data_IF_028560552820
#
_entry.id   IF_028560552820
#
_cell.length_a   1.000
_cell.length_b   1.000
_cell.length_c   1.000
_cell.angle_alpha   90.00
_cell.angle_beta   90.00
_cell.angle_gamma   90.00
#
_symmetry.space_group_name_H-M   'P 1'
#
loop_
_entity.id
_entity.type
_entity.pdbx_description
1 polymer ?
#
# COMPACT_ATOMS: atom_id res chain seq x y z
N UNK A 1 -22.81 -9.96 15.27
CA UNK A 1 -22.32 -10.23 13.57
C UNK A 1 -21.00 -9.88 13.31
N UNK A 2 -21.17 -8.36 12.69
CA UNK A 2 -20.06 -8.09 12.04
C UNK A 2 -18.46 -7.95 13.04
N UNK A 3 -18.83 -7.41 14.60
CA UNK A 3 -17.87 -7.96 15.46
C UNK A 3 -17.29 -9.26 15.88
N UNK A 4 -18.37 -10.10 15.82
CA UNK A 4 -17.89 -11.73 16.11
C UNK A 4 -16.82 -12.20 14.74
N UNK A 5 -17.46 -12.19 13.80
CA UNK A 5 -17.21 -12.29 12.55
C UNK A 5 -15.22 -11.58 12.52
N UNK A 6 -14.79 -9.97 13.02
CA UNK A 6 -13.97 -9.77 13.00
C UNK A 6 -13.05 -9.89 14.29
N UNK A 7 -13.45 -10.47 15.27
CA UNK A 7 -12.63 -11.15 16.53
C UNK A 7 -12.13 -12.96 15.79
N UNK A 8 -13.29 -13.33 15.06
CA UNK A 8 -13.03 -14.82 15.12
C UNK A 8 -11.41 -14.90 14.05
N UNK A 9 -11.75 -13.65 12.96
CA UNK A 9 -10.44 -13.62 11.86
C UNK A 9 -9.21 -13.17 12.82
N UNK A 10 -9.76 -12.73 13.65
CA UNK A 10 -8.36 -11.65 14.08
C UNK A 10 -7.23 -12.80 15.13
N UNK A 11 -8.49 -13.95 15.59
CA UNK A 11 -7.75 -14.63 16.28
C UNK A 11 -7.74 -16.20 15.56
N UNK A 12 -8.03 -16.17 14.21
CA UNK A 12 -7.74 -17.71 13.38
C UNK A 12 -6.90 -17.25 12.00
N UNK A 13 -6.36 -16.15 12.11
CA UNK A 13 -5.63 -15.69 10.10
C UNK A 13 -4.34 -15.32 10.97
N UNK A 14 -3.01 -16.65 10.96
CA UNK A 14 -1.85 -16.15 10.59
C UNK A 14 -1.24 -15.25 9.57
N UNK A 15 -2.21 -15.23 8.32
CA UNK A 15 -1.48 -14.76 7.09
C UNK A 15 -2.36 -13.42 6.20
N UNK A 16 -1.95 -12.45 5.92
CA UNK A 16 -2.50 -11.30 4.83
C UNK A 16 -2.08 -11.39 3.71
N UNK A 17 -2.74 -11.24 2.74
CA UNK A 17 -2.51 -11.06 1.35
C UNK A 17 -2.93 -10.11 0.63
N UNK A 18 -2.45 -8.72 0.93
CA UNK A 18 -3.45 -7.28 0.05
C UNK A 18 -2.81 -7.29 -1.19
N UNK A 19 -3.57 -7.66 -1.76
CA UNK A 19 -3.82 -7.78 -3.55
C UNK A 19 -4.99 -6.51 -3.89
N UNK A 20 -5.42 -5.85 -2.83
CA UNK A 20 -6.68 -5.19 -3.10
C UNK A 20 -6.15 -3.68 -3.37
N UNK A 21 -6.68 -3.42 -4.35
CA UNK A 21 -6.22 -1.67 -4.56
C UNK A 21 -7.49 -1.09 -5.78
N UNK A 22 -8.00 -0.16 -5.52
CA UNK A 22 -8.29 1.16 -6.29
C UNK A 22 -6.84 1.37 -7.55
N UNK A 23 -7.01 0.82 -8.77
CA UNK A 23 -6.40 0.49 -9.76
C UNK A 23 -6.51 1.87 -11.15
N UNK A 24 -7.79 2.06 -10.43
CA UNK A 24 -8.22 3.18 -11.59
C UNK A 24 -7.51 4.58 -12.03
N UNK A 25 -6.75 5.01 -13.06
CA UNK A 25 -6.23 6.32 -13.65
C UNK A 25 -7.15 7.26 -14.09
N UNK A 26 -8.67 7.26 -13.34
CA UNK A 26 -9.95 8.33 -13.23
C UNK A 26 -10.37 8.29 -11.83
N UNK A 27 -9.59 7.50 -10.73
CA UNK A 27 -10.24 7.69 -9.35
C UNK A 27 -10.16 8.96 -9.05
N UNK A 28 -10.60 9.31 -7.95
CA UNK A 28 -9.96 10.90 -7.56
C UNK A 28 -9.04 10.52 -6.75
N UNK A 29 -8.39 11.35 -5.98
CA UNK A 29 -7.72 11.55 -4.72
C UNK A 29 -7.99 10.76 -3.54
N UNK A 30 -8.88 10.89 -3.42
CA UNK A 30 -9.66 10.51 -2.31
C UNK A 30 -10.14 9.16 -2.33
N UNK A 31 -10.91 8.44 -3.22
CA UNK A 31 -11.43 7.20 -3.30
C UNK A 31 -9.79 6.25 -4.03
N UNK A 32 -8.59 7.05 -4.22
CA UNK A 32 -7.46 5.77 -4.70
C UNK A 32 -7.15 5.95 -2.95
N UNK A 33 -6.68 7.08 -1.94
CA UNK A 33 -6.36 7.20 -1.04
C UNK A 33 -6.80 6.39 0.11
N UNK A 34 -8.18 6.20 0.15
CA UNK A 34 -8.77 5.13 1.23
C UNK A 34 -9.29 4.02 0.50
N UNK A 35 -8.80 3.64 -0.41
CA UNK A 35 -8.73 2.35 -0.77
C UNK A 35 -7.52 1.85 -1.01
N UNK A 36 -6.38 2.68 -1.25
CA UNK A 36 -4.79 2.10 -1.02
C UNK A 36 -3.85 2.05 0.28
N UNK A 37 -4.17 3.44 0.68
CA UNK A 37 -3.50 3.93 1.88
C UNK A 37 -4.46 3.03 3.33
N UNK A 38 -5.70 3.78 3.40
CA UNK A 38 -6.24 3.00 4.38
C UNK A 38 -6.79 2.20 4.49
N UNK A 39 -6.49 1.58 3.24
CA UNK A 39 -6.73 -0.27 3.11
C UNK A 39 -5.54 -0.80 4.58
N UNK A 40 -4.38 -0.37 3.79
CA UNK A 40 -2.91 -0.97 3.82
C UNK A 40 -3.57 -0.74 5.96
N UNK A 41 -3.65 0.61 5.84
CA UNK A 41 -3.65 0.94 7.97
C UNK A 41 -4.59 0.03 8.49
N UNK A 42 -5.80 -0.16 8.07
CA UNK A 42 -6.82 -1.33 8.73
C UNK A 42 -6.08 -2.00 8.67
N UNK A 43 -5.61 -3.09 7.48
CA UNK A 43 -5.29 -4.31 7.85
C UNK A 43 -3.71 -4.29 8.88
N UNK A 44 -3.03 -3.18 8.85
CA UNK A 44 -1.63 -3.38 10.28
C UNK A 44 -2.50 -3.46 11.55
N UNK A 45 -3.49 -2.36 11.62
CA UNK A 45 -4.14 -2.26 13.02
C UNK A 45 -4.76 -4.08 13.26
N UNK A 46 -5.20 -4.53 12.39
CA UNK A 46 -5.83 -5.96 12.49
C UNK A 46 -4.71 -6.58 12.44
N UNK A 47 -3.58 -6.99 11.59
CA UNK A 47 -2.49 -7.73 11.92
C UNK A 47 -1.65 -7.60 13.33
N UNK A 48 -2.27 -6.74 14.14
CA UNK A 48 -1.70 -6.49 15.64
C UNK A 48 -2.69 -6.74 16.68
N UNK A 49 -3.95 -7.27 16.10
CA UNK A 49 -5.05 -7.70 16.95
C UNK A 49 -4.93 -8.64 17.17
N UNK A 50 -5.08 -9.43 18.51
CA UNK A 50 -5.25 -10.17 19.40
C UNK A 50 -4.08 -11.69 19.07
N UNK A 51 -3.76 -11.66 17.91
CA UNK A 51 -2.52 -12.73 17.69
C UNK A 51 -1.63 -11.82 16.14
N UNK A 52 -0.39 -11.65 16.21
CA UNK A 52 0.75 -10.87 15.42
C UNK A 52 0.27 -11.89 14.33
N UNK A 53 0.34 -11.24 12.61
CA UNK A 53 0.09 -11.53 11.72
C UNK A 53 0.85 -11.14 10.45
N UNK A 54 1.17 -12.12 9.66
CA UNK A 54 2.59 -11.44 8.36
C UNK A 54 1.32 -11.07 7.43
N UNK A 55 1.97 -10.16 6.80
CA UNK A 55 1.47 -9.00 5.65
C UNK A 55 2.03 -8.96 4.37
N UNK A 56 1.62 -9.68 3.30
CA UNK A 56 1.90 -9.90 2.08
C UNK A 56 1.66 -8.56 1.11
N UNK A 57 1.79 -7.62 1.38
CA UNK A 57 1.11 -6.19 0.52
C UNK A 57 1.59 -5.94 -0.73
N UNK A 58 0.91 -6.16 -2.02
CA UNK A 58 1.53 -6.27 -3.47
C UNK A 58 1.37 -4.79 -3.83
N UNK A 59 2.22 -4.41 -4.03
CA UNK A 59 3.17 -2.82 -4.68
C UNK A 59 3.04 -2.98 -6.40
N UNK A 60 3.80 -2.43 -7.01
CA UNK A 60 3.30 -2.08 -8.53
C UNK A 60 5.56 -1.60 -8.65
N UNK A 61 6.05 -2.00 -9.55
CA UNK A 61 7.27 -1.90 -10.09
C UNK A 61 7.16 -0.15 -10.72
N UNK A 62 6.65 -0.02 -11.09
CA UNK A 62 6.16 1.39 -11.39
C UNK A 62 6.23 2.69 -10.48
N UNK A 63 6.61 2.36 -9.23
CA UNK A 63 6.75 3.35 -8.75
C UNK A 63 8.14 3.58 -8.10
N UNK A 64 9.38 2.94 -9.73
CA UNK A 64 10.47 3.28 -10.06
C UNK A 64 10.27 4.31 -10.80
N UNK A 65 9.69 4.97 -11.46
CA UNK A 65 9.48 5.55 -12.70
C UNK A 65 9.20 6.70 -12.03
N UNK A 66 9.01 8.28 -13.33
CA UNK A 66 9.12 9.51 -12.97
C UNK A 66 10.24 10.27 -13.12
N UNK A 67 10.08 10.99 -12.47
CA UNK A 67 11.78 12.05 -12.94
C UNK A 67 12.31 12.24 -11.50
N UNK A 68 13.13 12.80 -10.98
CA UNK A 68 13.82 13.08 -9.84
C UNK A 68 14.81 14.25 -10.12
N UNK A 69 14.27 15.67 -9.71
CA UNK A 69 15.38 16.67 -10.24
C UNK A 69 16.86 16.20 -9.97
N UNK A 70 17.53 17.09 -10.57
CA UNK A 70 18.71 17.41 -10.90
C UNK A 70 19.56 15.61 -11.37
N UNK A 71 18.43 14.92 -11.74
CA UNK A 71 18.89 13.30 -11.90
C UNK A 71 19.01 13.23 -13.55
N UNK A 72 20.27 12.97 -14.31
CA UNK A 72 19.80 12.91 -15.58
C UNK A 72 19.44 11.21 -15.44
N UNK A 73 20.30 10.58 -14.90
CA UNK A 73 20.07 8.50 -14.45
C UNK A 73 20.47 8.64 -12.96
N UNK A 74 19.39 7.45 -12.99
CA UNK A 74 19.44 7.31 -11.33
C UNK A 74 18.80 5.60 -11.59
N UNK A 75 19.60 4.59 -10.33
CA UNK A 75 19.10 3.34 -10.18
C UNK A 75 18.29 3.29 -8.94
N UNK A 76 17.17 1.86 -9.05
CA UNK A 76 15.92 2.07 -8.00
C UNK A 76 16.44 1.01 -7.93
N UNK A 77 15.96 0.26 -6.54
CA UNK A 77 16.10 -1.45 -5.98
C UNK A 77 15.51 -1.56 -5.07
N UNK A 78 15.13 -3.19 -4.68
CA UNK A 78 14.53 -3.30 -3.67
C UNK A 78 15.01 -2.85 -2.14
N UNK A 79 15.31 -1.83 -2.24
CA UNK A 79 16.17 -1.14 -1.07
C UNK A 79 15.45 0.16 -0.49
N UNK A 80 14.87 1.16 -2.21
CA UNK A 80 14.69 2.31 -2.44
C UNK A 80 12.85 2.35 -2.33
N UNK A 81 12.56 3.24 -2.12
CA UNK A 81 10.92 3.58 -1.97
C UNK A 81 11.04 4.66 -2.52
N UNK A 82 11.24 6.07 -1.77
CA UNK A 82 11.15 7.24 -2.14
C UNK A 82 12.18 7.90 -2.41
N UNK A 83 12.66 8.61 -3.38
CA UNK A 83 14.30 9.56 -3.80
C UNK A 83 13.70 10.14 -5.01
N UNK A 84 12.54 10.86 -3.95
CA UNK A 84 12.04 12.40 -4.79
C UNK A 84 11.92 12.32 -6.58
N UNK A 85 11.24 11.28 -6.86
CA UNK A 85 10.65 10.63 -8.08
C UNK A 85 8.90 11.54 -8.59
N UNK A 86 8.81 12.24 -8.86
CA UNK A 86 7.67 13.09 -9.37
C UNK A 86 6.99 12.34 -10.53
N UNK A 87 5.79 11.83 -10.38
CA UNK A 87 5.01 11.59 -11.09
C UNK A 87 3.30 11.90 -11.23
N UNK A 88 2.95 11.94 -12.36
CA UNK A 88 1.65 12.33 -12.73
C UNK A 88 0.50 11.05 -12.76
N UNK A 89 0.45 10.61 -11.51
CA UNK A 89 -0.91 9.36 -11.43
C UNK A 89 -0.91 9.03 -10.20
N UNK A 90 -2.02 9.40 -10.15
CA UNK A 90 -2.71 9.51 -8.23
C UNK A 90 -2.91 7.98 -7.82
N UNK A 91 -2.44 6.99 -8.77
CA UNK A 91 -2.40 5.17 -8.44
C UNK A 91 -0.72 4.86 -7.87
N UNK A 92 0.04 5.70 -8.47
CA UNK A 92 1.50 5.27 -8.06
C UNK A 92 1.64 6.35 -6.66
N UNK A 93 0.95 7.62 -6.97
CA UNK A 93 1.27 8.44 -5.48
C UNK A 93 1.05 7.40 -4.06
N UNK A 94 -0.50 7.10 -4.10
CA UNK A 94 -1.18 6.27 -3.18
C UNK A 94 0.03 4.81 -2.98
N UNK A 95 0.37 4.14 -4.12
CA UNK A 95 1.52 3.17 -3.98
C UNK A 95 2.38 3.17 -2.89
N UNK A 96 3.34 4.00 -3.91
CA UNK A 96 4.57 4.80 -3.04
C UNK A 96 4.22 5.33 -1.12
N UNK A 97 3.18 5.46 -1.09
CA UNK A 97 2.31 6.07 0.58
C UNK A 97 2.35 4.73 0.88
N UNK A 98 0.92 4.22 0.80
CA UNK A 98 1.14 2.71 1.32
C UNK A 98 2.38 1.61 1.50
N UNK A 99 2.94 1.73 1.14
CA UNK A 99 4.52 1.21 1.58
C UNK A 99 5.66 2.11 2.39
N UNK A 100 4.93 2.81 3.21
CA UNK A 100 5.35 3.38 3.97
C UNK A 100 5.13 2.80 5.63
N UNK A 101 4.30 1.86 5.82
CA UNK A 101 3.86 1.60 7.06
C UNK A 101 3.84 0.37 7.37
#
# INVERSE_FOLDING_TARGET
>A
MASETYESLSQNIDMIVNAAANVSHFATTDASYGANVGGIEQLIQFAKYNQPKEIHHMSTISIASGKVDDKAQLTFSEHDLDLGQVMNNVYLDTKIEAEKY
#
